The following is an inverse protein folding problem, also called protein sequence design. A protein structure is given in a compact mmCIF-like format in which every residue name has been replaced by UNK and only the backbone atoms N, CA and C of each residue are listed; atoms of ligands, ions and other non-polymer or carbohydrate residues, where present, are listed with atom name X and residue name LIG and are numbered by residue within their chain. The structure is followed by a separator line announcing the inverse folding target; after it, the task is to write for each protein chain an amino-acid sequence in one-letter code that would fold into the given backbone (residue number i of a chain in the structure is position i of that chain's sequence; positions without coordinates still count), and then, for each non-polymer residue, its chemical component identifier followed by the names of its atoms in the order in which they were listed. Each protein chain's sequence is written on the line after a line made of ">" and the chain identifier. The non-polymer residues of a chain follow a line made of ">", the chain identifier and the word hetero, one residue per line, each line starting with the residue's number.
data_IF_060589126940
#
_entry.id   IF_060589126940
#
_cell.length_a   1.000
_cell.length_b   1.000
_cell.length_c   1.000
_cell.angle_alpha   90.00
_cell.angle_beta   90.00
_cell.angle_gamma   90.00
#
_symmetry.space_group_name_H-M   'P 1'
#
loop_
_entity.id
_entity.type
_entity.pdbx_description
1 polymer ?
#
# COMPACT_ATOMS: atom_id res chain seq x y z
N UNK A 1 -9.98 0.87 -17.54
CA UNK A 1 -9.17 -0.41 -17.07
C UNK A 1 -7.48 -0.07 -16.56
N UNK A 2 -7.23 0.10 -14.76
CA UNK A 2 -5.67 0.48 -14.88
C UNK A 2 -4.91 -0.22 -15.59
N UNK A 3 -3.63 0.17 -15.51
CA UNK A 3 -2.91 -0.58 -16.42
C UNK A 3 -0.97 -0.27 -15.18
N UNK A 4 -0.21 -0.98 -15.09
CA UNK A 4 0.65 -1.09 -14.02
C UNK A 4 1.72 -1.27 -15.05
N UNK A 5 3.14 -0.12 -14.61
CA UNK A 5 4.47 -0.22 -15.46
C UNK A 5 5.59 -0.16 -14.21
N UNK A 6 6.40 -0.88 -14.47
CA UNK A 6 7.33 -1.69 -13.46
C UNK A 6 8.52 -1.36 -14.44
N UNK A 7 10.14 -0.62 -13.80
CA UNK A 7 11.27 -1.21 -13.92
C UNK A 7 12.19 -2.19 -13.09
N UNK A 8 11.27 -2.67 -11.97
CA UNK A 8 11.55 -3.89 -11.48
C UNK A 8 11.24 -4.93 -11.85
N UNK A 9 11.80 -5.77 -11.94
CA UNK A 9 11.63 -7.44 -11.96
C UNK A 9 10.46 -7.59 -11.24
N UNK A 10 10.21 -9.24 -11.60
CA UNK A 10 9.00 -9.75 -10.29
C UNK A 10 8.98 -9.96 -9.19
N UNK A 11 8.88 -10.11 -8.63
CA UNK A 11 9.23 -9.94 -6.89
C UNK A 11 9.22 -11.50 -6.64
N UNK A 12 10.05 -11.66 -5.93
CA UNK A 12 10.69 -13.13 -5.52
C UNK A 12 9.55 -13.50 -4.31
N UNK A 13 9.15 -14.60 -4.58
CA UNK A 13 8.10 -15.27 -3.74
C UNK A 13 8.90 -15.23 -2.20
N UNK A 14 9.62 -15.98 -1.96
CA UNK A 14 10.68 -15.67 -0.45
C UNK A 14 10.71 -14.77 0.17
N UNK A 15 11.14 -13.56 -1.20
CA UNK A 15 11.00 -12.09 -0.36
C UNK A 15 9.62 -11.82 0.55
N UNK A 16 8.80 -12.02 -0.26
CA UNK A 16 7.17 -12.06 -0.14
C UNK A 16 6.75 -12.34 1.25
N UNK A 17 7.51 -14.13 1.18
CA UNK A 17 6.98 -14.28 2.38
C UNK A 17 7.82 -13.94 3.63
N UNK A 18 9.23 -13.34 3.52
CA UNK A 18 9.79 -12.89 4.72
C UNK A 18 9.70 -11.77 5.27
N UNK A 19 8.45 -10.47 4.07
CA UNK A 19 7.93 -9.48 4.85
C UNK A 19 6.93 -9.91 5.65
N UNK A 20 6.07 -10.89 5.10
CA UNK A 20 4.71 -11.00 5.83
C UNK A 20 5.39 -12.00 7.23
N UNK A 21 6.18 -12.58 7.23
CA UNK A 21 6.45 -13.12 8.40
C UNK A 21 7.52 -11.79 9.78
N UNK A 22 7.78 -11.10 8.95
CA UNK A 22 8.19 -9.80 9.94
C UNK A 22 7.50 -8.82 10.07
N UNK A 23 6.55 -9.10 9.45
CA UNK A 23 5.38 -7.80 10.18
C UNK A 23 3.90 -8.77 10.57
N UNK A 24 4.44 -10.44 10.86
CA UNK A 24 3.44 -10.99 11.42
C UNK A 24 2.02 -10.81 10.58
N UNK A 25 1.76 -10.55 9.02
CA UNK A 25 0.43 -10.70 8.47
C UNK A 25 0.60 -11.78 7.18
N UNK A 26 -0.47 -11.66 6.12
CA UNK A 26 -0.78 -12.31 5.31
C UNK A 26 -1.29 -11.35 4.56
N UNK A 27 -0.41 -11.11 3.35
CA UNK A 27 -1.48 -10.29 2.44
C UNK A 27 -2.50 -10.92 1.53
N UNK A 28 -3.31 -9.89 1.24
CA UNK A 28 -4.30 -10.43 0.24
C UNK A 28 -4.06 -11.19 -0.99
N UNK A 29 -4.40 -12.21 -1.28
CA UNK A 29 -4.01 -12.95 -2.80
C UNK A 29 -4.23 -11.80 -3.93
N UNK A 30 -5.54 -11.38 -4.07
CA UNK A 30 -6.03 -10.06 -5.02
C UNK A 30 -4.55 -8.74 -4.87
N UNK A 31 -4.04 -8.75 -4.03
CA UNK A 31 -3.14 -7.70 -4.07
C UNK A 31 -1.30 -8.47 -4.68
N UNK A 32 -1.68 -9.56 -4.01
CA UNK A 32 -0.66 -10.35 -4.73
C UNK A 32 -0.14 -10.99 -5.77
N UNK A 33 -1.33 -11.26 -6.52
CA UNK A 33 -1.69 -11.45 -7.92
C UNK A 33 -1.17 -9.99 -8.54
N UNK A 34 -1.42 -9.26 -8.67
CA UNK A 34 -0.89 -7.65 -9.07
C UNK A 34 0.97 -7.40 -8.59
N UNK A 35 1.13 -7.34 -7.43
CA UNK A 35 2.14 -6.59 -6.94
C UNK A 35 3.40 -7.70 -7.18
N UNK A 36 3.21 -9.27 -7.25
CA UNK A 36 4.50 -9.97 -7.66
C UNK A 36 4.72 -9.69 -9.03
N UNK A 37 3.82 -9.04 -10.18
CA UNK A 37 4.35 -8.94 -11.35
C UNK A 37 4.93 -7.28 -11.55
N UNK A 38 4.44 -6.09 -10.46
CA UNK A 38 4.35 -5.49 -10.67
C UNK A 38 4.39 -4.14 -9.19
N UNK A 39 5.88 -4.81 -8.83
CA UNK A 39 6.21 -4.08 -7.24
C UNK A 39 6.78 -2.87 -8.26
N UNK A 40 6.98 -2.09 -7.13
CA UNK A 40 7.72 -0.60 -7.60
C UNK A 40 7.03 0.16 -8.43
N UNK A 41 5.41 -0.28 -8.74
CA UNK A 41 4.79 -0.25 -10.03
C UNK A 41 4.27 1.07 -9.99
N UNK A 42 4.04 1.87 -10.78
CA UNK A 42 3.22 2.63 -11.21
C UNK A 42 1.69 2.30 -12.11
N UNK A 43 0.84 3.23 -11.38
CA UNK A 43 -0.92 2.72 -12.35
C UNK A 43 -0.90 4.24 -13.58
N UNK A 44 -1.69 3.59 -14.45
CA UNK A 44 -2.02 4.61 -15.23
C UNK A 44 -3.39 4.19 -15.58
N UNK A 45 -4.90 4.67 -15.03
CA UNK A 45 -4.67 6.10 -14.98
C UNK A 45 -3.63 5.94 -12.90
N UNK A 46 -3.98 6.93 -12.90
CA UNK A 46 -3.26 6.68 -10.91
C UNK A 46 -3.70 7.57 -10.36
N UNK A 47 -4.94 8.42 -10.57
CA UNK A 47 -5.95 9.00 -9.53
C UNK A 47 -6.99 8.06 -9.11
N UNK A 48 -7.51 7.92 -7.57
CA UNK A 48 -8.05 7.47 -7.26
C UNK A 48 -9.34 8.52 -6.48
N UNK A 49 -10.61 8.19 -6.20
CA UNK A 49 -11.34 8.72 -5.59
C UNK A 49 -11.80 8.12 -4.19
N UNK A 50 -11.51 9.39 -3.52
CA UNK A 50 -11.33 8.96 -1.46
C UNK A 50 -12.74 9.56 -1.33
N UNK A 51 -13.79 8.60 -0.52
CA UNK A 51 -14.83 9.33 -0.20
C UNK A 51 -14.82 10.23 1.05
N UNK A 52 -15.56 11.26 0.47
CA UNK A 52 -15.11 12.52 2.22
C UNK A 52 -14.01 13.24 2.10
N UNK A 53 -12.96 12.80 0.78
CA UNK A 53 -11.58 13.63 0.50
C UNK A 53 -11.67 14.50 -0.61
N UNK A 54 -11.66 13.25 -1.54
CA UNK A 54 -11.67 13.42 -3.01
C UNK A 54 -10.98 12.83 -4.28
N UNK A 55 -9.69 13.72 -4.99
CA UNK A 55 -9.01 12.52 -5.70
C UNK A 55 -7.08 12.70 -5.06
N UNK A 56 -6.81 11.64 -4.90
CA UNK A 56 -5.57 11.28 -4.72
C UNK A 56 -5.22 10.51 -5.89
N UNK A 57 -3.43 11.60 -6.04
CA UNK A 57 -2.67 10.16 -6.42
C UNK A 57 -2.04 9.20 -5.97
N UNK A 58 -2.28 8.40 -6.49
CA UNK A 58 -1.53 6.72 -6.50
C UNK A 58 -0.04 6.62 -6.94
N UNK A 59 0.84 6.94 -6.20
CA UNK A 59 2.40 7.24 -6.76
C UNK A 59 3.06 5.71 -7.46
N UNK A 60 2.75 4.69 -6.28
CA UNK A 60 3.75 3.67 -6.99
C UNK A 60 3.50 2.66 -5.44
N UNK A 61 3.54 1.30 -6.09
CA UNK A 61 3.87 -0.23 -5.00
C UNK A 61 4.85 -0.30 -4.51
N UNK A 62 4.94 -0.53 -3.09
CA UNK A 62 6.09 -0.76 -2.60
C UNK A 62 6.77 -1.94 -2.63
N UNK A 63 8.00 -1.83 -2.74
CA UNK A 63 8.77 -3.11 -2.86
C UNK A 63 8.47 -4.29 -2.19
N UNK A 64 8.89 -5.63 -2.46
CA UNK A 64 9.77 -6.75 -1.16
C UNK A 64 11.35 -6.85 -1.64
N UNK A 65 11.74 -6.06 -1.56
CA UNK A 65 13.43 -5.60 -1.92
C UNK A 65 14.17 -5.08 -0.79
N UNK A 66 14.78 -6.58 0.15
CA UNK A 66 15.25 -4.88 1.20
C UNK A 66 16.56 -3.86 0.84
N UNK A 67 16.39 -2.78 1.37
CA UNK A 67 17.12 -1.76 1.19
C UNK A 67 16.74 -0.89 -0.10
N UNK A 68 15.51 -1.62 -1.28
CA UNK A 68 15.29 -0.25 -2.23
C UNK A 68 14.38 0.74 -1.63
N UNK A 69 14.83 2.11 -1.94
CA UNK A 69 13.86 3.07 -2.28
C UNK A 69 12.91 2.91 -1.64
N UNK A 70 12.03 2.14 -2.39
CA UNK A 70 10.91 1.84 -1.81
C UNK A 70 10.00 0.22 -1.03
N UNK A 71 11.40 0.27 -0.81
CA UNK A 71 11.18 -1.15 0.47
C UNK A 71 9.97 -0.98 1.53
N UNK A 72 9.44 -1.89 1.48
CA UNK A 72 7.98 -2.02 2.29
C UNK A 72 8.21 -2.38 3.65
N UNK A 73 9.48 -2.54 4.17
CA UNK A 73 9.92 -2.62 5.44
C UNK A 73 10.60 -1.70 6.12
N UNK A 74 11.46 -1.27 5.07
CA UNK A 74 11.85 0.14 5.55
C UNK A 74 10.84 1.14 5.94
N UNK A 75 9.94 1.33 5.04
CA UNK A 75 8.72 2.45 4.66
C UNK A 75 7.89 1.83 6.13
N UNK A 76 7.71 0.96 6.38
CA UNK A 76 6.68 0.62 7.80
C UNK A 76 7.80 1.28 8.90
N UNK A 77 8.93 0.54 9.03
CA UNK A 77 9.66 0.74 9.92
C UNK A 77 9.63 2.27 10.56
N UNK A 78 9.84 3.45 9.26
CA UNK A 78 10.05 4.71 9.19
C UNK A 78 8.77 5.49 10.03
N UNK A 79 7.15 4.78 9.72
CA UNK A 79 5.68 5.60 9.92
C UNK A 79 5.48 4.92 10.88
N UNK A 80 5.77 3.93 11.13
CA UNK A 80 4.80 2.64 12.36
C UNK A 80 4.29 3.30 13.52
N UNK A 81 5.55 4.43 13.60
CA UNK A 81 5.41 5.42 15.52
C UNK A 81 3.88 6.39 14.82
N UNK A 82 3.84 6.61 13.84
CA UNK A 82 2.86 7.76 13.43
C UNK A 82 1.96 7.54 12.35
N UNK A 83 1.43 6.25 12.52
CA UNK A 83 0.31 5.28 11.71
C UNK A 83 -0.05 4.57 12.56
N UNK A 84 -1.71 4.70 12.74
CA UNK A 84 -2.26 3.48 13.81
C UNK A 84 -1.56 2.01 13.48
N UNK A 85 -1.67 1.44 14.60
CA UNK A 85 -1.21 0.03 15.05
C UNK A 85 -2.59 -0.95 14.07
N UNK A 86 -1.69 -1.89 13.61
CA UNK A 86 -2.25 -2.27 12.46
C UNK A 86 -2.87 -2.17 11.28
N UNK A 87 -2.04 -0.70 10.51
CA UNK A 87 -2.52 -0.32 9.70
C UNK A 87 -0.40 -1.12 8.61
N UNK A 88 -0.57 -1.67 7.70
CA UNK A 88 0.58 -1.83 6.74
C UNK A 88 0.72 -1.26 5.70
N UNK A 89 1.72 -0.55 5.39
CA UNK A 89 2.16 0.56 3.63
C UNK A 89 2.13 -0.41 2.78
N UNK A 90 1.44 -0.34 1.64
CA UNK A 90 1.54 -1.08 0.31
C UNK A 90 1.71 -0.52 -0.60
N UNK A 91 1.30 1.21 -0.92
CA UNK A 91 2.07 1.98 -1.46
C UNK A 91 1.45 3.20 -0.82
N UNK A 92 2.51 4.19 -1.99
CA UNK A 92 2.80 5.98 -1.84
C UNK A 92 1.65 6.30 -2.37
N UNK A 93 1.38 7.48 -1.91
CA UNK A 93 0.35 8.74 -2.27
C UNK A 93 1.11 9.86 -2.32
N UNK A 94 0.65 10.65 -3.24
CA UNK A 94 0.73 12.26 -2.84
C UNK A 94 0.89 12.99 -1.30
N UNK A 95 1.32 14.07 -1.12
CA UNK A 95 1.10 14.68 0.13
C UNK A 95 1.32 14.24 1.30
N UNK A 96 2.72 13.08 1.41
CA UNK A 96 2.67 12.07 2.41
C UNK A 96 1.58 11.06 2.54
N UNK A 97 0.99 10.42 1.63
CA UNK A 97 0.02 9.85 2.31
C UNK A 97 0.27 8.16 1.70
N UNK A 98 -0.26 7.51 2.61
CA UNK A 98 0.34 6.19 2.55
C UNK A 98 -1.26 5.34 2.18
N UNK A 99 -1.49 4.49 1.19
CA UNK A 99 -2.23 3.70 0.85
C UNK A 99 -2.04 2.02 1.87
N UNK A 100 -2.62 1.96 3.05
CA UNK A 100 -2.57 0.91 3.89
C UNK A 100 -3.84 -0.06 3.71
N UNK A 101 -3.36 -1.91 4.25
CA UNK A 101 -3.86 -2.69 4.57
C UNK A 101 -4.23 -2.09 5.91
N UNK A 102 -5.84 -2.38 6.60
CA UNK A 102 -6.15 -2.40 7.82
C UNK A 102 -6.35 -3.56 8.49
N UNK A 103 -5.91 -4.19 9.61
CA UNK A 103 -5.31 -5.45 9.51
C UNK A 103 -6.31 -5.80 10.88
N UNK A 104 -6.76 -4.42 11.69
CA UNK A 104 -7.46 -4.72 12.62
C UNK A 104 -8.54 -5.13 12.99
N UNK A 105 -9.24 -5.80 11.67
CA UNK A 105 -10.61 -6.91 11.81
C UNK A 105 -10.43 -7.95 11.38
N UNK A 106 -9.02 -8.02 11.28
CA UNK A 106 -8.86 -9.57 10.96
C UNK A 106 -7.82 -9.77 9.81
N UNK A 107 -7.82 -10.88 9.44
CA UNK A 107 -7.08 -11.96 8.12
C UNK A 107 -7.22 -11.47 7.07
N UNK A 108 -8.41 -10.68 6.47
CA UNK A 108 -8.88 -10.07 5.33
C UNK A 108 -9.11 -8.68 5.55
N UNK A 109 -7.58 -7.41 5.30
CA UNK A 109 -7.50 -6.14 5.61
C UNK A 109 -8.58 -4.91 4.76
N UNK A 110 -9.33 -4.18 5.06
CA UNK A 110 -9.53 -3.40 4.32
C UNK A 110 -8.20 -2.33 3.98
N UNK A 111 -8.45 -2.14 2.77
CA UNK A 111 -7.61 -0.47 2.50
C UNK A 111 -8.25 0.80 3.34
N UNK A 112 -7.39 1.39 3.80
CA UNK A 112 -7.22 2.34 4.45
C UNK A 112 -6.04 3.95 3.96
N UNK A 113 -6.47 5.15 3.66
CA UNK A 113 -5.40 5.91 3.28
C UNK A 113 -4.94 6.88 4.96
N UNK A 114 -3.56 6.75 4.94
CA UNK A 114 -2.99 7.24 6.03
C UNK A 114 -2.28 8.55 5.80
N UNK A 115 -2.66 9.59 6.59
CA UNK A 115 -1.06 10.54 6.20
C UNK A 115 0.11 10.27 7.25
N UNK A 116 1.60 10.22 7.18
CA UNK A 116 2.86 9.83 7.22
C UNK A 116 3.12 11.14 8.42
N UNK A 117 2.79 11.87 7.96
CA UNK A 117 3.21 13.76 9.10
C UNK A 117 2.53 13.81 10.15
N UNK A 118 3.50 13.60 11.17
CA UNK A 118 3.14 13.69 12.62
C UNK A 118 2.56 14.95 13.40
N UNK A 119 2.34 16.48 12.39
CA UNK A 119 2.52 17.20 13.30
C UNK A 119 1.15 17.70 12.71
N UNK A 120 -0.08 17.46 12.32
CA UNK A 120 -1.17 17.73 12.51
C UNK A 120 -2.32 16.39 12.99
N UNK A 121 -1.55 15.60 13.84
CA UNK A 121 -1.97 14.56 14.13
C UNK A 121 -2.78 13.28 13.17
N UNK A 122 -2.84 11.88 13.35
CA UNK A 122 -3.34 11.05 12.75
C UNK A 122 -4.37 11.32 11.88
N UNK A 123 -4.24 11.58 10.49
CA UNK A 123 -5.36 11.29 9.45
C UNK A 123 -5.53 10.13 8.96
N UNK A 124 -6.62 9.96 9.01
CA UNK A 124 -6.79 8.16 8.69
C UNK A 124 -8.06 7.73 7.82
N UNK A 125 -8.51 7.66 6.67
CA UNK A 125 -10.02 7.58 5.61
C UNK A 125 -9.92 6.08 5.45
N UNK A 126 -10.82 5.30 5.65
CA UNK A 126 -11.44 4.12 5.37
C UNK A 126 -11.53 4.19 3.49
N UNK A 127 -10.82 3.32 2.46
CA UNK A 127 -10.88 3.56 1.29
C UNK A 127 -11.72 2.41 0.35
N UNK A 128 -11.61 1.68 0.82
CA UNK A 128 -12.68 0.38 0.46
C UNK A 128 -12.34 -1.36 1.05
N UNK A 129 -12.99 -2.30 0.97
CA UNK A 129 -12.96 -3.29 1.92
C UNK A 129 -11.85 -4.32 0.73
N UNK A 130 -11.00 -4.00 -0.42
CA UNK A 130 -10.30 -5.19 -0.94
C UNK A 130 -9.14 -4.29 -1.85
N UNK A 131 -8.16 -4.77 -2.56
CA UNK A 131 -7.29 -4.41 -3.55
C UNK A 131 -8.00 -4.15 -4.27
N UNK A 132 -8.69 -5.52 -4.86
CA UNK A 132 -9.68 -5.49 -6.08
C UNK A 132 -10.62 -4.12 -6.20
N UNK A 133 -11.26 -3.92 -4.98
CA UNK A 133 -11.70 -2.34 -4.96
C UNK A 133 -11.28 -1.09 -5.13
N UNK A 134 -10.31 -1.12 -4.45
CA UNK A 134 -9.25 0.13 -5.30
C UNK A 134 -8.59 -0.03 -6.39
N UNK A 135 -8.75 -1.26 -7.17
CA UNK A 135 -8.18 -1.34 -8.81
C UNK A 135 -9.54 -0.53 -9.51
N UNK A 136 -10.32 -0.84 -8.89
CA UNK A 136 -11.58 -0.37 -9.19
C UNK A 136 -11.98 1.32 -9.81
N UNK A 137 -11.32 1.99 -8.47
CA UNK A 137 -11.42 3.45 -7.91
C UNK A 137 -10.26 4.53 -8.57
N UNK A 138 -9.49 3.79 -9.43
CA UNK A 138 -8.45 4.18 -10.37
C UNK A 138 -9.60 5.27 -11.38
N UNK A 139 -8.95 6.24 -12.36
CA UNK A 139 -9.66 6.76 -13.11
C UNK A 139 -8.63 7.61 -13.99
#
# INVERSE_FOLDING_TARGET
>A
MVTWTTDYDEADIENVKMVEERLAIHFPQDYLNYTIKYQGGYPSPSNIMVDGRGSIQFICLLTFLAFDEFDILEKYNSVKKHIPSGLVPFGLGEDEHLFCFDYRSGSKPSVSLCKSDSDSGIEEVHVCNSFSELICKFY
#
